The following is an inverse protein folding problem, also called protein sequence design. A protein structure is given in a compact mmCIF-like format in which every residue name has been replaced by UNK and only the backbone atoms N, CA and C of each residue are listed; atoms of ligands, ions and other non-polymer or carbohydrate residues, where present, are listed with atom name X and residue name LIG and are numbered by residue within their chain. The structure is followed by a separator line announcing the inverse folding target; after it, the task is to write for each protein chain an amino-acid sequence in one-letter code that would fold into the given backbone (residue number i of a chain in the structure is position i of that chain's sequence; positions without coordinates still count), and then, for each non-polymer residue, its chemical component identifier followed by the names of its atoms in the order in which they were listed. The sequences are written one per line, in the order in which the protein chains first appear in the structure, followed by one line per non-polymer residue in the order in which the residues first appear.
data_IF_793277537247
#
_entry.id   IF_793277537247
#
_cell.length_a   1.000
_cell.length_b   1.000
_cell.length_c   1.000
_cell.angle_alpha   90.00
_cell.angle_beta   90.00
_cell.angle_gamma   90.00
#
_symmetry.space_group_name_H-M   'P 1'
#
loop_
_entity.id
_entity.type
_entity.pdbx_description
1 polymer ?
#
# COMPACT_ATOMS: atom_id res chain seq x y z
N UNK A 1 6.09 -5.98 0.52
CA UNK A 1 4.99 -7.29 -0.06
C UNK A 1 5.74 -8.68 -0.71
N UNK A 2 6.56 -8.02 -1.50
CA UNK A 2 7.09 -9.64 -2.67
C UNK A 2 8.29 -9.88 -2.03
N UNK A 3 8.49 -9.62 -0.85
CA UNK A 3 10.04 -10.62 0.05
C UNK A 3 9.56 -10.11 1.97
N UNK A 4 10.18 -10.76 2.54
CA UNK A 4 9.86 -11.22 3.77
C UNK A 4 10.19 -9.75 4.69
N UNK A 5 11.87 -9.86 4.24
CA UNK A 5 12.16 -8.17 4.84
C UNK A 5 11.95 -7.41 4.14
N UNK A 6 10.95 -6.45 4.75
CA UNK A 6 10.80 -4.84 4.50
C UNK A 6 11.50 -3.49 4.28
N UNK A 7 11.64 -3.09 3.34
CA UNK A 7 12.91 -2.00 3.04
C UNK A 7 13.12 -1.17 4.08
N UNK A 8 12.13 -0.76 4.97
CA UNK A 8 12.79 -0.04 6.37
C UNK A 8 13.66 -1.36 7.41
N UNK A 9 13.37 -2.24 6.94
CA UNK A 9 13.96 -3.35 8.15
C UNK A 9 15.38 -3.16 7.09
N UNK A 10 15.56 -3.64 5.73
CA UNK A 10 17.13 -3.39 5.21
C UNK A 10 17.78 -1.99 5.32
N UNK A 11 16.81 -1.13 5.49
CA UNK A 11 17.67 0.40 5.70
C UNK A 11 18.19 0.37 6.78
N UNK A 12 17.03 0.15 8.44
CA UNK A 12 17.59 0.18 9.48
C UNK A 12 19.36 -0.83 9.35
N UNK A 13 19.02 -1.95 9.16
CA UNK A 13 20.03 -2.84 8.82
C UNK A 13 22.03 -2.58 8.10
N UNK A 14 20.99 -1.63 7.07
CA UNK A 14 21.95 -1.38 6.53
C UNK A 14 22.66 0.35 7.01
N UNK A 15 22.25 0.82 7.51
CA UNK A 15 22.73 2.06 8.32
C UNK A 15 23.66 1.60 9.67
N UNK A 16 23.14 0.48 10.73
CA UNK A 16 23.65 0.05 11.86
C UNK A 16 24.98 -0.85 11.79
N UNK A 17 25.53 -1.68 10.57
CA UNK A 17 26.22 -2.55 10.45
C UNK A 17 25.93 -3.91 10.50
N UNK A 18 24.02 -3.56 10.36
CA UNK A 18 23.44 -5.25 10.85
C UNK A 18 23.75 -6.48 9.54
N UNK A 19 23.99 -7.37 9.79
CA UNK A 19 24.21 -8.70 8.69
C UNK A 19 22.46 -8.60 8.22
N UNK A 20 22.96 -8.61 6.60
CA UNK A 20 21.39 -8.96 6.13
C UNK A 20 21.45 -10.30 5.59
N UNK A 21 20.50 -11.28 6.17
CA UNK A 21 20.74 -13.02 6.16
C UNK A 21 19.95 -13.09 4.70
N UNK A 22 19.32 -14.17 4.32
CA UNK A 22 18.84 -14.59 3.35
C UNK A 22 17.59 -13.91 3.34
N UNK A 23 16.94 -13.26 1.88
CA UNK A 23 15.84 -12.17 1.47
C UNK A 23 15.08 -13.32 0.89
N UNK A 24 13.78 -14.09 1.37
CA UNK A 24 12.69 -14.82 0.66
C UNK A 24 11.83 -14.15 -0.17
N UNK A 25 11.99 -13.80 -1.44
CA UNK A 25 11.13 -13.46 -2.87
C UNK A 25 9.49 -14.14 -2.37
N UNK A 26 8.43 -13.58 -2.10
CA UNK A 26 7.13 -14.12 -1.92
C UNK A 26 6.61 -14.62 -3.26
N UNK A 27 6.94 -13.60 -3.69
CA UNK A 27 6.19 -13.90 -5.03
C UNK A 27 5.91 -12.38 -5.87
N UNK A 28 5.43 -12.08 -7.04
CA UNK A 28 5.11 -11.08 -7.91
C UNK A 28 4.07 -10.05 -6.95
N UNK A 29 4.26 -8.86 -7.11
CA UNK A 29 3.60 -8.30 -6.06
C UNK A 29 3.26 -7.00 -7.12
N UNK A 30 2.51 -6.03 -6.65
CA UNK A 30 2.54 -4.45 -6.84
C UNK A 30 1.94 -3.32 -5.71
N UNK A 31 2.18 -2.43 -6.44
CA UNK A 31 1.41 -1.64 -5.16
C UNK A 31 0.66 -0.21 -6.08
N UNK A 32 -0.27 -0.12 -5.51
CA UNK A 32 -1.43 1.29 -5.95
C UNK A 32 -1.51 2.37 -5.38
N UNK A 33 -1.42 3.53 -5.54
CA UNK A 33 -1.32 4.63 -4.55
C UNK A 33 -2.98 4.91 -4.21
N UNK A 34 -3.14 5.48 -2.75
CA UNK A 34 -4.46 5.82 -2.88
C UNK A 34 -4.41 7.59 -2.82
N UNK A 35 -4.77 8.30 -3.98
CA UNK A 35 -4.37 9.44 -4.26
C UNK A 35 -5.97 10.03 -3.85
N UNK A 36 -6.11 11.44 -3.09
CA UNK A 36 -6.91 12.22 -2.75
C UNK A 36 -7.08 13.49 -3.34
N UNK A 37 -8.37 13.72 -4.15
CA UNK A 37 -7.80 15.16 -4.76
C UNK A 37 -9.27 16.41 -3.71
N UNK A 38 -8.44 17.26 -3.36
CA UNK A 38 -9.84 18.25 -2.85
C UNK A 38 -9.19 19.06 -2.24
N UNK A 39 -9.93 19.33 -0.94
CA UNK A 39 -9.23 20.31 0.74
C UNK A 39 -10.53 19.45 1.35
N UNK A 40 -9.50 19.82 2.71
CA UNK A 40 -10.31 19.07 3.71
C UNK A 40 -9.41 19.22 4.81
N UNK A 41 -9.46 19.36 6.19
CA UNK A 41 -8.87 19.41 7.66
C UNK A 41 -8.89 18.34 7.76
N UNK A 42 -9.65 17.28 7.64
CA UNK A 42 -10.37 16.53 8.66
C UNK A 42 -10.96 15.06 7.66
N UNK A 43 -9.82 14.54 6.58
CA UNK A 43 -9.61 13.82 6.20
C UNK A 43 -10.26 12.30 6.29
N UNK A 44 -11.33 11.60 6.10
CA UNK A 44 -11.65 10.42 6.55
C UNK A 44 -11.61 9.37 5.10
N UNK A 45 -11.52 7.94 5.73
CA UNK A 45 -12.19 6.85 4.45
C UNK A 45 -13.07 6.15 4.69
N UNK A 46 -13.70 5.97 3.48
CA UNK A 46 -14.94 4.47 3.54
C UNK A 46 -13.84 3.68 2.54
N UNK A 47 -14.67 2.56 3.16
CA UNK A 47 -13.49 1.31 2.44
C UNK A 47 -14.73 0.23 2.23
N UNK A 48 -15.02 -0.11 0.64
CA UNK A 48 -15.66 -1.02 0.18
C UNK A 48 -15.55 -2.96 0.90
N UNK A 49 -16.15 -3.35 1.23
CA UNK A 49 -16.25 -4.93 1.70
C UNK A 49 -15.41 -5.67 0.47
N UNK A 50 -15.42 -5.11 -0.89
CA UNK A 50 -14.91 -5.89 -2.18
C UNK A 50 -12.90 -5.80 -1.81
N UNK A 51 -12.64 -4.37 -1.35
CA UNK A 51 -11.93 -4.31 -1.61
C UNK A 51 -10.79 -4.83 0.26
N UNK A 52 -11.54 -4.91 1.06
CA UNK A 52 -11.17 -5.74 1.99
C UNK A 52 -11.18 -7.10 2.26
N UNK A 53 -11.51 -8.07 1.54
CA UNK A 53 -11.88 -8.90 0.60
C UNK A 53 -11.19 -9.66 -0.30
N UNK A 54 -10.49 -8.74 -0.85
CA UNK A 54 -9.56 -9.10 -1.47
C UNK A 54 -8.29 -9.89 -0.95
N UNK A 55 -8.07 -11.15 -1.81
CA UNK A 55 -6.83 -12.03 -1.21
C UNK A 55 -5.81 -11.55 -1.44
N UNK A 56 -4.53 -12.04 -0.13
CA UNK A 56 -3.50 -11.29 -0.28
C UNK A 56 -3.19 -9.94 -0.61
N UNK A 57 -4.13 -9.14 -0.25
CA UNK A 57 -3.75 -7.48 -0.54
C UNK A 57 -3.56 -6.77 1.36
N UNK A 58 -3.12 -5.60 1.44
CA UNK A 58 -2.98 -4.61 2.10
C UNK A 58 -3.35 -3.78 1.54
N UNK A 59 -3.87 -3.01 2.96
CA UNK A 59 -4.11 -1.14 3.03
C UNK A 59 -3.24 -0.62 3.97
N UNK A 60 -2.47 0.52 3.72
CA UNK A 60 -1.92 1.40 4.41
C UNK A 60 -1.77 2.88 4.09
N UNK A 61 -2.68 3.40 5.20
CA UNK A 61 -3.27 4.61 5.08
C UNK A 61 -2.28 5.53 5.84
N UNK A 62 -1.52 6.29 5.43
CA UNK A 62 -0.32 7.35 6.28
C UNK A 62 -1.24 8.30 7.50
N UNK A 63 -2.35 7.95 7.52
CA UNK A 63 -2.86 8.94 9.17
C UNK A 63 -2.75 10.36 8.60
N UNK A 64 -2.55 10.72 7.33
CA UNK A 64 -2.95 12.45 7.39
C UNK A 64 -3.85 13.15 7.71
N UNK A 65 -3.80 14.55 8.46
CA UNK A 65 -5.47 14.58 8.23
C UNK A 65 -6.41 15.42 7.75
N UNK A 66 -5.12 16.08 6.36
CA UNK A 66 -5.60 17.06 5.98
C UNK A 66 -4.93 16.89 4.21
N UNK A 67 -6.02 17.61 3.36
CA UNK A 67 -5.50 17.78 1.66
C UNK A 67 -5.55 19.07 1.77
N UNK A 68 -4.93 19.08 0.40
CA UNK A 68 -5.32 20.81 -0.20
C UNK A 68 -4.58 20.31 -2.23
N UNK A 69 -5.35 20.47 -2.71
CA UNK A 69 -4.76 20.35 -4.09
C UNK A 69 -4.90 18.44 -4.16
N UNK A 70 -3.84 17.88 -4.47
CA UNK A 70 -3.76 16.58 -4.43
C UNK A 70 -2.55 15.81 -3.32
N UNK A 71 -3.10 14.90 -2.72
CA UNK A 71 -2.09 14.43 -2.02
C UNK A 71 -2.15 12.89 -1.94
N UNK A 72 -0.85 11.94 -1.82
CA UNK A 72 -0.99 10.41 -1.41
C UNK A 72 -1.11 10.47 0.10
N UNK A 73 -2.43 9.51 0.09
CA UNK A 73 -2.69 9.35 1.61
C UNK A 73 -2.42 8.23 2.16
N UNK A 74 -2.40 7.14 0.80
CA UNK A 74 -1.81 5.69 1.09
C UNK A 74 -1.47 4.83 0.16
N UNK A 75 -1.59 3.93 0.54
CA UNK A 75 -0.93 2.23 -0.72
C UNK A 75 -1.66 1.30 -0.53
N UNK A 76 -2.47 1.21 -1.68
CA UNK A 76 -2.91 -0.40 -1.50
C UNK A 76 -1.96 -1.54 -2.11
N UNK A 77 -2.04 -2.92 -1.58
CA UNK A 77 -0.54 -3.93 -1.92
C UNK A 77 -0.93 -4.71 -2.02
N UNK A 78 -0.82 -5.53 -3.34
CA UNK A 78 -1.16 -7.30 -3.38
C UNK A 78 -0.08 -8.04 -4.24
N UNK A 79 -0.25 -9.33 -4.01
CA UNK A 79 0.10 -10.70 -4.13
C UNK A 79 -0.74 -11.19 -5.35
N UNK A 80 -0.08 -11.48 -6.54
CA UNK A 80 -0.73 -12.39 -7.82
C UNK A 80 0.24 -13.36 -8.11
N UNK A 81 -0.23 -14.52 -8.81
CA UNK A 81 0.52 -15.61 -9.58
C UNK A 81 1.35 -14.70 -10.49
N UNK A 82 0.73 -13.48 -10.79
CA UNK A 82 1.73 -12.68 -12.09
C UNK A 82 1.53 -11.30 -11.74
N UNK A 83 2.51 -10.58 -12.23
CA UNK A 83 2.72 -9.30 -12.30
C UNK A 83 1.82 -8.21 -12.67
N UNK A 84 0.55 -8.89 -13.60
CA UNK A 84 -0.79 -8.19 -14.26
C UNK A 84 -1.97 -8.79 -13.30
N UNK A 85 -1.80 -9.47 -12.76
CA UNK A 85 -3.20 -10.20 -11.73
C UNK A 85 -2.61 -9.45 -10.22
N UNK A 86 -1.27 -8.93 -9.94
CA UNK A 86 -1.27 -8.39 -8.57
C UNK A 86 -1.47 -6.58 -8.93
N UNK A 87 -0.82 -6.23 -9.63
CA UNK A 87 -1.41 -4.97 -10.53
C UNK A 87 -3.01 -4.72 -10.38
N UNK A 88 -3.58 -6.02 -11.39
CA UNK A 88 -5.43 -5.66 -11.30
C UNK A 88 -5.37 -5.75 -9.56
N UNK A 89 -5.45 -6.59 -9.11
CA UNK A 89 -5.94 -6.89 -7.36
C UNK A 89 -5.47 -5.51 -6.87
N UNK A 90 -3.80 -4.91 -6.28
CA UNK A 90 -3.49 -3.67 -5.89
C UNK A 90 -4.63 -2.22 -6.33
N UNK A 91 -5.07 -2.18 -7.95
CA UNK A 91 -6.02 -1.48 -8.06
C UNK A 91 -7.09 -1.79 -8.00
N UNK A 92 -7.67 -2.71 -7.80
CA UNK A 92 -9.30 -2.57 -7.13
C UNK A 92 -9.40 -2.17 -5.97
N UNK A 93 -7.91 -3.31 -5.22
CA UNK A 93 -8.14 -2.32 -3.69
C UNK A 93 -8.18 -0.99 -3.08
N UNK A 94 -7.24 -0.54 -4.39
CA UNK A 94 -7.13 1.25 -3.72
C UNK A 94 -8.42 1.89 -4.44
N UNK A 95 -9.09 1.65 -5.52
CA UNK A 95 -10.32 2.11 -6.01
C UNK A 95 -11.37 1.89 -5.01
N UNK A 96 -11.40 0.93 -3.99
CA UNK A 96 -12.29 0.06 -2.79
C UNK A 96 -12.27 1.58 -2.21
N UNK A 97 -10.96 2.46 -1.95
CA UNK A 97 -11.14 3.24 -1.02
C UNK A 97 -11.25 4.91 -1.27
N UNK A 98 -12.41 5.13 -0.70
CA UNK A 98 -12.96 6.41 -1.12
C UNK A 98 -12.59 7.44 -0.29
N UNK A 99 -12.39 9.03 -0.21
CA UNK A 99 -11.49 9.90 0.60
C UNK A 99 -13.38 10.75 0.93
N UNK A 100 -14.00 10.76 2.23
CA UNK A 100 -15.06 11.77 2.84
C UNK A 100 -13.71 12.98 3.27
N UNK A 101 -14.06 14.13 2.43
CA UNK A 101 -13.75 15.46 2.69
C UNK A 101 -14.25 16.27 3.62
#
# INVERSE_FOLDING_TARGET
ISQDLSEFALHVRAILGLPISNINFRGPAASSVVLVQGSSENVRFEISDDGLNEPDTQIRLFGKPSVDGERRMGVALALGDNVENAKMKANKVASSIKPVL
#
